data_IF_005214949592
#
_entry.id   IF_005214949592
#
_cell.length_a   1.000
_cell.length_b   1.000
_cell.length_c   1.000
_cell.angle_alpha   90.00
_cell.angle_beta   90.00
_cell.angle_gamma   90.00
#
_symmetry.space_group_name_H-M   'P 1'
#
loop_
_entity.id
_entity.type
_entity.pdbx_description
1 polymer ?
#
# COMPACT_ATOMS: atom_id res chain seq x y z
N UNK A 1 9.16 -67.91 -4.38
CA UNK A 1 9.27 -66.58 -4.69
C UNK A 1 7.79 -66.57 -3.74
N UNK A 2 7.12 -66.00 -3.11
CA UNK A 2 6.05 -65.97 -2.23
C UNK A 2 5.69 -64.70 -2.66
N UNK A 3 4.19 -64.56 -3.83
CA UNK A 3 2.81 -63.66 -3.63
C UNK A 3 2.66 -62.52 -3.07
N UNK A 4 3.11 -62.78 -1.67
CA UNK A 4 2.72 -61.81 -0.62
C UNK A 4 3.75 -60.35 -0.72
N UNK A 5 4.77 -60.74 -0.51
CA UNK A 5 5.72 -59.33 -0.48
C UNK A 5 5.61 -58.06 -1.74
N UNK A 6 5.33 -58.02 -2.62
CA UNK A 6 4.54 -57.39 -3.84
C UNK A 6 4.06 -56.34 -3.37
N UNK A 7 3.10 -56.91 -2.83
CA UNK A 7 1.83 -56.21 -2.23
C UNK A 7 2.10 -54.75 -1.19
N UNK A 8 2.95 -55.28 -0.08
CA UNK A 8 2.86 -54.30 0.87
C UNK A 8 3.79 -53.30 0.11
N UNK A 9 4.76 -53.81 -0.71
CA UNK A 9 5.69 -52.20 -0.94
C UNK A 9 5.53 -51.44 -1.61
N UNK A 10 3.98 -51.75 -2.51
CA UNK A 10 3.45 -50.82 -3.33
C UNK A 10 2.71 -49.90 -2.38
N UNK A 11 1.87 -50.66 -1.40
CA UNK A 11 1.45 -49.27 -0.62
C UNK A 11 1.99 -48.78 0.52
N UNK A 12 3.17 -48.98 0.95
CA UNK A 12 4.60 -48.33 1.57
C UNK A 12 4.66 -47.21 0.87
N UNK A 13 4.96 -47.27 -0.80
CA UNK A 13 5.03 -46.42 -1.16
C UNK A 13 4.53 -44.68 -2.21
N UNK A 14 3.09 -45.76 -1.82
CA UNK A 14 2.15 -44.30 -1.99
C UNK A 14 1.47 -43.42 -1.45
N UNK A 15 1.42 -43.96 0.33
CA UNK A 15 1.14 -43.45 1.80
C UNK A 15 2.59 -42.48 1.74
N UNK A 16 3.34 -42.51 1.31
CA UNK A 16 4.53 -41.57 1.40
C UNK A 16 4.57 -39.99 1.07
N UNK A 17 4.08 -40.23 -0.21
CA UNK A 17 3.56 -39.33 -1.47
C UNK A 17 2.46 -38.25 -0.91
N UNK A 18 1.44 -38.77 0.12
CA UNK A 18 0.32 -37.96 0.51
C UNK A 18 0.41 -37.16 1.42
N UNK A 19 1.97 -36.96 2.18
CA UNK A 19 2.00 -36.19 3.49
C UNK A 19 3.49 -35.47 3.07
N UNK A 20 3.78 -35.24 1.99
CA UNK A 20 5.26 -34.21 1.75
C UNK A 20 4.46 -32.62 1.44
N UNK A 21 2.93 -32.38 1.10
CA UNK A 21 2.92 -31.11 0.72
C UNK A 21 1.68 -30.23 1.68
N UNK A 22 1.78 -30.52 2.81
CA UNK A 22 1.55 -29.41 4.19
C UNK A 22 2.20 -28.50 4.69
N UNK A 23 3.91 -28.22 3.94
CA UNK A 23 4.45 -27.73 4.38
C UNK A 23 5.13 -26.36 3.81
N UNK A 24 4.52 -25.69 3.11
CA UNK A 24 4.68 -24.63 2.45
C UNK A 24 4.07 -23.06 2.92
N UNK A 25 3.12 -23.39 3.92
CA UNK A 25 2.47 -21.91 4.34
C UNK A 25 3.48 -20.92 5.37
N UNK A 26 4.78 -21.02 4.83
CA UNK A 26 5.82 -19.74 5.43
C UNK A 26 4.90 -18.28 5.37
N UNK A 27 4.52 -17.78 6.07
CA UNK A 27 4.21 -16.22 6.20
C UNK A 27 5.45 -15.98 6.12
N UNK A 28 5.67 -15.20 4.76
CA UNK A 28 6.45 -14.44 4.54
C UNK A 28 6.20 -12.92 5.13
N UNK A 29 6.66 -12.71 6.34
CA UNK A 29 6.41 -11.61 6.87
C UNK A 29 6.95 -10.76 5.83
N UNK A 30 6.20 -10.17 5.08
CA UNK A 30 7.35 -8.63 4.24
C UNK A 30 7.22 -7.54 5.23
N UNK A 31 8.22 -7.48 5.42
CA UNK A 31 8.99 -6.57 6.34
C UNK A 31 8.44 -4.86 5.62
N UNK A 32 7.18 -3.95 6.40
CA UNK A 32 6.83 -2.87 5.81
C UNK A 32 8.01 -1.69 5.62
N UNK A 33 8.49 -1.38 4.47
CA UNK A 33 9.45 -0.36 4.33
C UNK A 33 9.48 0.67 5.17
N UNK A 34 10.57 1.13 5.51
CA UNK A 34 11.24 1.72 6.35
C UNK A 34 11.66 3.10 5.54
N UNK A 35 11.73 4.46 6.49
CA UNK A 35 12.78 5.60 5.31
C UNK A 35 14.38 5.27 5.26
N UNK A 36 14.66 4.24 6.03
CA UNK A 36 16.51 3.82 5.98
C UNK A 36 16.49 2.92 4.58
N UNK A 37 14.92 2.27 4.34
CA UNK A 37 15.42 1.18 3.08
C UNK A 37 15.35 2.15 1.58
N UNK A 38 14.90 3.46 1.89
CA UNK A 38 14.67 3.94 0.73
C UNK A 38 16.53 4.57 -0.16
N UNK A 39 16.40 4.40 -0.70
CA UNK A 39 17.69 5.12 -1.74
C UNK A 39 17.17 6.72 -1.71
N UNK A 40 18.29 7.17 -0.98
CA UNK A 40 18.09 8.78 -0.90
C UNK A 40 18.95 9.53 -2.29
N UNK A 41 19.41 8.94 -3.00
CA UNK A 41 20.25 9.94 -4.15
C UNK A 41 20.68 11.12 -3.55
N UNK A 42 22.12 11.86 -4.47
CA UNK A 42 22.68 12.68 -4.04
C UNK A 42 22.36 13.99 -3.07
N UNK A 43 21.06 14.48 -3.35
CA UNK A 43 20.59 15.21 -3.02
C UNK A 43 20.39 15.91 -1.69
N UNK A 44 20.32 14.68 -0.94
CA UNK A 44 20.89 14.93 0.63
C UNK A 44 21.75 15.18 1.07
N UNK A 45 23.30 14.94 0.22
CA UNK A 45 24.10 16.21 0.93
C UNK A 45 23.72 17.73 0.49
N UNK A 46 22.57 18.37 0.01
CA UNK A 46 22.19 19.35 0.02
C UNK A 46 21.32 19.95 1.00
N UNK A 47 20.44 18.67 1.15
CA UNK A 47 19.56 18.75 2.22
C UNK A 47 19.54 17.70 3.18
N UNK A 48 20.58 17.64 4.22
CA UNK A 48 20.80 16.28 5.03
C UNK A 48 19.76 16.31 5.80
N UNK A 49 18.88 17.16 6.23
CA UNK A 49 17.59 17.31 7.30
C UNK A 49 16.72 16.51 6.37
N UNK A 50 16.01 15.71 5.17
CA UNK A 50 15.50 15.05 4.71
C UNK A 50 15.13 13.72 5.20
N UNK A 51 16.08 12.76 5.70
CA UNK A 51 15.99 11.70 6.19
C UNK A 51 15.68 11.23 7.42
N UNK A 52 16.56 12.70 8.15
CA UNK A 52 15.73 12.83 9.64
C UNK A 52 14.01 13.34 9.60
N UNK A 53 13.53 14.01 8.25
CA UNK A 53 12.16 14.27 8.37
C UNK A 53 11.51 13.62 7.92
N UNK A 54 11.67 12.30 7.06
CA UNK A 54 11.03 11.33 6.67
C UNK A 54 10.42 10.63 7.49
N UNK A 55 8.54 10.62 7.75
CA UNK A 55 7.63 10.33 8.45
C UNK A 55 6.96 9.12 7.81
N UNK A 56 7.70 8.26 6.96
CA UNK A 56 7.08 6.71 6.73
C UNK A 56 7.41 6.50 5.55
N UNK A 57 7.03 5.44 4.49
CA UNK A 57 6.85 5.25 3.29
C UNK A 57 5.81 4.22 2.66
N UNK A 58 5.12 4.54 1.85
CA UNK A 58 4.42 3.83 1.32
C UNK A 58 4.67 3.42 -0.30
N UNK A 59 4.49 2.03 -0.59
CA UNK A 59 4.45 1.22 -1.80
C UNK A 59 3.34 1.88 -2.23
N UNK A 60 3.55 2.23 -3.87
CA UNK A 60 2.62 2.45 -4.64
C UNK A 60 2.98 2.02 -6.17
N UNK A 61 2.18 0.84 -7.31
CA UNK A 61 2.43 0.35 -8.24
C UNK A 61 4.01 -0.19 -8.49
N UNK A 62 4.40 -0.66 -7.53
CA UNK A 62 5.81 -1.28 -7.01
C UNK A 62 6.88 -0.24 -6.70
N UNK A 63 6.51 0.83 -6.92
CA UNK A 63 7.35 2.30 -6.37
C UNK A 63 7.29 2.62 -4.76
N UNK A 64 8.86 2.86 -4.04
CA UNK A 64 8.86 3.20 -2.82
C UNK A 64 8.57 4.37 -2.93
N UNK A 65 7.55 5.24 -1.72
CA UNK A 65 7.66 6.84 -1.59
C UNK A 65 7.76 6.98 -0.41
N UNK A 66 8.74 8.58 -0.23
CA UNK A 66 9.07 9.00 1.10
C UNK A 66 7.69 9.62 1.13
N UNK A 67 6.69 9.68 2.25
CA UNK A 67 6.31 10.56 3.16
C UNK A 67 6.45 11.48 3.47
N UNK A 68 6.33 12.43 3.84
CA UNK A 68 6.56 13.81 4.76
C UNK A 68 5.41 14.39 5.04
N UNK A 69 5.55 15.30 6.13
CA UNK A 69 4.59 16.30 6.51
C UNK A 69 5.09 17.22 6.65
N UNK A 70 4.21 18.09 5.97
CA UNK A 70 4.84 20.18 6.08
C UNK A 70 3.38 20.44 6.27
N UNK A 71 3.82 21.85 6.24
CA UNK A 71 3.11 22.68 6.04
C UNK A 71 3.14 24.14 4.88
N UNK A 72 2.16 23.97 4.37
CA UNK A 72 2.43 25.37 3.25
C UNK A 72 3.00 26.45 4.10
N UNK A 73 3.89 27.22 3.39
CA UNK A 73 4.44 28.83 4.16
C UNK A 73 3.95 29.76 2.85
N UNK A 74 4.59 29.25 1.79
CA UNK A 74 3.92 30.19 0.61
C UNK A 74 4.52 29.62 -0.90
N UNK A 75 3.21 29.59 -1.40
CA UNK A 75 3.37 29.75 -3.04
C UNK A 75 3.92 31.01 -4.14
N UNK A 76 4.97 31.00 -4.41
CA UNK A 76 5.59 32.17 -5.32
C UNK A 76 5.38 31.85 -6.62
N UNK A 77 5.14 33.23 -7.28
CA UNK A 77 4.41 33.77 -8.86
C UNK A 77 5.07 33.06 -9.93
N UNK A 78 6.49 32.60 -9.71
CA UNK A 78 7.88 31.52 -10.26
C UNK A 78 7.44 30.35 -10.41
N UNK A 79 6.67 29.70 -9.77
CA UNK A 79 6.32 28.59 -9.19
C UNK A 79 7.19 27.52 -8.00
N UNK A 80 7.99 28.43 -7.17
CA UNK A 80 8.34 28.13 -5.95
C UNK A 80 7.74 27.52 -4.90
N UNK A 81 7.89 26.90 -4.29
CA UNK A 81 7.20 26.64 -3.00
C UNK A 81 7.94 26.56 -1.90
N UNK A 82 7.92 27.23 -0.91
CA UNK A 82 7.96 27.50 0.18
C UNK A 82 7.75 26.19 1.65
N UNK A 83 8.07 25.53 2.06
CA UNK A 83 7.55 24.28 2.88
C UNK A 83 8.35 24.82 4.61
N UNK A 84 7.65 24.74 5.23
CA UNK A 84 7.95 24.25 6.73
C UNK A 84 7.82 22.69 6.79
N UNK A 85 8.52 21.68 6.91
CA UNK A 85 8.68 20.24 6.69
C UNK A 85 8.92 19.43 8.24
N UNK A 86 8.17 18.94 8.66
CA UNK A 86 8.34 18.73 10.25
C UNK A 86 8.57 17.20 9.90
N UNK A 87 9.64 16.63 10.92
CA UNK A 87 10.05 15.61 11.54
C UNK A 87 9.07 15.00 12.69
N UNK A 88 9.32 13.62 12.61
CA UNK A 88 8.42 13.18 13.52
C UNK A 88 9.02 13.18 14.72
N UNK A 89 10.20 13.77 15.53
CA UNK A 89 10.65 14.29 16.42
C UNK A 89 10.06 15.44 17.15
N UNK A 90 9.06 16.10 15.88
CA UNK A 90 8.47 17.37 16.73
C UNK A 90 9.64 18.55 16.43
N UNK A 91 10.61 18.64 15.37
CA UNK A 91 11.73 19.51 14.77
C UNK A 91 11.19 19.86 13.87
N UNK A 92 12.03 21.06 13.17
CA UNK A 92 11.16 21.08 11.87
C UNK A 92 12.67 22.01 11.21
N UNK A 93 12.09 22.22 9.84
CA UNK A 93 13.09 22.51 8.59
C UNK A 93 12.15 23.80 7.78
N UNK A 94 13.00 24.84 7.35
CA UNK A 94 11.88 25.42 6.49
C UNK A 94 12.99 25.16 5.05
N UNK A 95 12.22 24.61 3.94
CA UNK A 95 13.24 24.97 2.47
C UNK A 95 12.19 25.00 1.61
N UNK A 96 12.75 25.83 0.39
CA UNK A 96 12.13 26.36 -0.88
C UNK A 96 12.58 25.44 -2.08
N UNK A 97 11.89 24.67 -2.38
CA UNK A 97 11.85 23.88 -4.34
C UNK A 97 11.07 24.02 -5.29
N UNK A 98 11.38 24.02 -5.94
CA UNK A 98 10.17 24.23 -7.29
C UNK A 98 9.77 22.97 -7.60
N UNK A 99 8.58 22.27 -7.12
CA UNK A 99 8.07 20.83 -7.86
C UNK A 99 7.61 20.96 -9.14
N UNK A 100 7.98 19.48 -9.43
CA UNK A 100 7.15 19.91 -11.14
C UNK A 100 5.75 20.04 -11.31
N UNK A 101 5.41 20.11 -12.44
CA UNK A 101 4.01 20.98 -12.60
C UNK A 101 2.64 19.90 -12.35
N UNK A 102 3.30 18.57 -12.51
CA UNK A 102 2.34 17.30 -12.45
C UNK A 102 2.16 17.19 -10.97
N UNK A 103 3.48 17.30 -10.23
CA UNK A 103 3.31 17.21 -8.72
C UNK A 103 2.01 17.99 -7.78
N UNK A 104 1.37 16.66 -6.72
CA UNK A 104 0.60 17.16 -6.21
C UNK A 104 0.70 16.42 -4.55
N UNK A 105 0.55 17.58 -3.95
CA UNK A 105 0.61 17.47 -2.47
C UNK A 105 -0.30 16.87 -1.96
N UNK A 106 -0.95 16.06 -0.81
CA UNK A 106 -1.99 15.24 -0.31
C UNK A 106 -3.00 16.28 0.42
N UNK A 107 -3.68 16.56 0.73
CA UNK A 107 -3.95 18.13 1.68
C UNK A 107 -5.65 17.31 1.88
N UNK A 108 -5.68 16.73 3.24
CA UNK A 108 -6.77 16.00 4.22
C UNK A 108 -7.18 14.39 3.29
N UNK A 109 -6.72 14.07 2.24
CA UNK A 109 -6.95 12.99 1.60
C UNK A 109 -7.22 13.38 -0.07
N UNK A 110 -6.96 14.84 -0.18
CA UNK A 110 -7.44 14.75 -1.68
C UNK A 110 -5.99 15.73 -2.47
N UNK A 111 -5.77 15.37 -3.33
CA UNK A 111 -4.60 15.23 -3.94
C UNK A 111 -4.54 16.35 -4.94
N UNK A 112 -4.18 17.91 -4.03
CA UNK A 112 -3.88 19.22 -5.32
C UNK A 112 -2.64 19.86 -5.29
N UNK A 113 -2.97 20.67 -6.24
CA UNK A 113 -1.39 21.24 -6.75
C UNK A 113 -0.98 22.07 -6.10
N UNK A 114 -0.14 22.86 -5.52
CA UNK A 114 0.72 23.46 -4.97
C UNK A 114 0.25 25.11 -5.07
N UNK A 115 0.06 25.47 -5.80
CA UNK A 115 -0.97 26.78 -6.50
C UNK A 115 -2.26 26.82 -5.87
N UNK A 116 -3.00 25.86 -5.70
CA UNK A 116 -3.97 26.08 -5.16
C UNK A 116 -4.29 25.50 -3.12
N UNK A 117 -3.27 25.74 -3.23
CA UNK A 117 -3.30 25.13 -1.30
C UNK A 117 -2.82 25.93 -0.60
N UNK A 118 -3.69 26.50 0.38
CA UNK A 118 -3.42 27.68 1.05
C UNK A 118 -2.24 27.68 1.94
N UNK A 119 -1.81 29.33 2.28
CA UNK A 119 -0.65 29.05 2.85
C UNK A 119 -1.04 28.74 4.65
N UNK A 120 -0.61 28.04 5.56
CA UNK A 120 -0.53 27.60 6.83
C UNK A 120 -1.50 26.24 6.70
N UNK A 121 -1.67 25.64 5.57
CA UNK A 121 -2.08 24.39 5.29
C UNK A 121 -1.37 23.51 5.73
N UNK A 122 -1.76 21.91 6.52
CA UNK A 122 -0.71 21.19 6.53
C UNK A 122 -1.36 19.97 5.46
N UNK A 123 0.13 19.75 4.63
CA UNK A 123 -0.02 19.15 3.93
C UNK A 123 0.69 17.00 3.63
N UNK A 124 0.97 16.99 3.01
CA UNK A 124 1.66 15.28 3.00
C UNK A 124 2.35 15.63 1.57
N UNK A 125 3.30 15.38 1.40
CA UNK A 125 3.71 15.01 0.17
C UNK A 125 4.26 13.57 0.09
N UNK A 126 4.49 12.73 -0.54
CA UNK A 126 4.77 11.61 -1.58
C UNK A 126 6.04 11.66 -2.59
N UNK A 127 7.14 11.71 -2.36
CA UNK A 127 8.00 11.53 -3.12
C UNK A 127 9.05 10.40 -3.86
N UNK A 128 8.63 9.59 -5.15
CA UNK A 128 9.21 8.53 -5.20
C UNK A 128 10.86 8.55 -5.03
N UNK A 129 11.00 7.51 -4.56
CA UNK A 129 12.65 7.15 -4.23
C UNK A 129 13.15 7.24 -5.67
N UNK A 130 14.57 7.84 -5.81
CA UNK A 130 15.47 8.19 -6.64
C UNK A 130 15.20 8.97 -7.66
N UNK A 131 14.07 9.98 -7.47
CA UNK A 131 13.34 10.67 -8.43
C UNK A 131 13.33 11.95 -7.91
N UNK A 132 14.13 12.56 -6.66
CA UNK A 132 14.15 13.86 -6.19
C UNK A 132 15.40 14.68 -7.25
N UNK A 133 15.51 14.70 -8.78
CA UNK A 133 15.46 15.51 -9.87
C UNK A 133 14.28 15.58 -10.63
N UNK A 134 14.30 16.77 -10.98
CA UNK A 134 13.06 17.37 -11.72
C UNK A 134 12.91 16.12 -12.39
N UNK A 135 11.89 15.50 -12.44
CA UNK A 135 11.08 14.46 -13.39
C UNK A 135 9.76 14.72 -13.51
N UNK A 136 9.19 15.77 -14.33
CA UNK A 136 8.15 15.36 -14.79
C UNK A 136 7.62 13.88 -15.52
N UNK A 137 6.67 13.51 -14.31
CA UNK A 137 5.53 12.29 -15.05
C UNK A 137 5.03 12.84 -16.33
N UNK A 138 5.78 12.25 -17.53
CA UNK A 138 4.81 12.16 -18.67
C UNK A 138 3.82 11.00 -18.79
N UNK A 139 2.94 11.30 -18.58
CA UNK A 139 1.48 9.92 -18.41
C UNK A 139 1.77 9.80 -19.61
N UNK A 140 1.67 9.04 -20.91
CA UNK A 140 1.29 8.76 -22.49
C UNK A 140 -0.06 8.94 -21.83
N UNK A 141 -0.50 10.36 -22.20
CA UNK A 141 -2.22 10.05 -22.00
C UNK A 141 -2.25 9.77 -24.04
N UNK A 142 -2.98 8.37 -24.46
CA UNK A 142 -3.60 8.51 -25.39
C UNK A 142 -4.60 8.82 -25.20
N UNK A 143 -4.70 10.12 -26.40
CA UNK A 143 -5.57 10.88 -26.66
C UNK A 143 -6.37 10.65 -27.20
N UNK A 144 -7.50 8.87 -27.11
CA UNK A 144 -8.51 8.45 -28.03
C UNK A 144 -9.65 10.25 -28.14
N UNK A 145 -9.29 10.72 -29.42
CA UNK A 145 -10.60 11.80 -29.63
C UNK A 145 -11.84 12.05 -28.64
N UNK A 146 -12.56 12.40 -27.93
CA UNK A 146 -13.80 12.61 -27.60
C UNK A 146 -14.25 13.98 -27.91
N UNK A 147 -14.93 13.93 -28.61
CA UNK A 147 -15.53 15.18 -29.57
C UNK A 147 -16.43 15.78 -28.11
N UNK A 148 -16.30 17.57 -28.43
CA UNK A 148 -16.46 18.08 -27.02
C UNK A 148 -18.03 18.72 -27.55
N UNK A 149 -19.13 18.15 -26.66
CA UNK A 149 -20.44 18.92 -26.71
C UNK A 149 -20.29 19.76 -24.99
N UNK A 150 -20.59 20.65 -24.94
CA UNK A 150 -20.80 21.74 -23.98
C UNK A 150 -22.41 21.79 -23.97
N UNK A 151 -22.85 22.53 -23.44
CA UNK A 151 -23.60 22.18 -21.90
C UNK A 151 -24.92 22.31 -21.53
N UNK A 152 -25.41 21.52 -20.60
CA UNK A 152 -27.05 21.78 -20.19
C UNK A 152 -27.04 21.49 -19.04
N UNK A 153 -27.44 22.67 -18.63
CA UNK A 153 -28.13 23.01 -16.90
C UNK A 153 -28.98 21.49 -16.42
N UNK A 154 -29.02 21.26 -15.32
CA UNK A 154 -29.79 21.20 -14.74
C UNK A 154 -29.69 20.56 -13.10
N UNK A 155 -29.48 21.04 -11.56
CA UNK A 155 -29.56 21.30 -10.48
C UNK A 155 -30.23 19.92 -9.90
N UNK A 156 -30.08 18.99 -9.63
CA UNK A 156 -30.89 17.94 -8.58
C UNK A 156 -29.86 17.70 -7.20
N UNK A 157 -30.38 18.07 -6.13
CA UNK A 157 -30.02 17.86 -4.65
C UNK A 157 -30.72 16.20 -4.76
N UNK A 158 -29.35 15.06 -4.25
CA UNK A 158 -29.50 14.38 -4.18
C UNK A 158 -29.42 13.77 -2.43
N UNK A 159 -30.36 13.86 -1.17
CA UNK A 159 -29.72 12.99 -0.15
C UNK A 159 -29.68 11.79 -0.40
N UNK A 160 -28.35 11.08 -0.18
CA UNK A 160 -27.86 9.73 -0.56
C UNK A 160 -27.52 9.34 1.13
N UNK A 161 -28.00 8.34 1.49
CA UNK A 161 -28.28 7.94 2.74
C UNK A 161 -27.04 6.83 2.47
N UNK A 162 -26.49 7.33 3.61
CA UNK A 162 -24.99 6.24 4.13
C UNK A 162 -25.51 4.74 4.51
N UNK A 163 -25.21 3.78 3.46
CA UNK A 163 -25.36 2.39 3.31
C UNK A 163 -23.84 2.00 3.55
N UNK A 164 -23.51 1.37 4.53
CA UNK A 164 -21.79 1.19 4.95
C UNK A 164 -22.14 -0.09 3.70
N UNK A 165 -20.88 -0.24 2.86
CA UNK A 165 -20.65 -1.76 2.58
C UNK A 165 -20.74 -2.74 3.70
N UNK A 166 -21.45 -3.59 3.55
CA UNK A 166 -21.35 -4.66 4.27
C UNK A 166 -19.91 -5.31 3.46
N UNK A 167 -19.11 -5.40 4.29
CA UNK A 167 -17.52 -6.42 4.13
C UNK A 167 -17.16 -7.25 4.78
N UNK A 168 -18.08 -8.00 5.79
CA UNK A 168 -17.91 -9.06 6.33
C UNK A 168 -18.19 -10.52 5.46
N UNK A 169 -17.44 -10.69 4.54
CA UNK A 169 -16.94 -11.97 3.98
C UNK A 169 -17.18 -13.15 4.88
N UNK A 170 -18.19 -13.53 3.97
CA UNK A 170 -18.45 -15.14 4.85
C UNK A 170 -17.01 -16.10 5.09
N UNK A 171 -16.08 -15.72 4.81
CA UNK A 171 -14.58 -16.43 5.04
C UNK A 171 -14.45 -16.72 6.82
N UNK A 172 -15.24 -15.95 7.54
CA UNK A 172 -15.26 -16.51 9.42
C UNK A 172 -16.10 -17.53 9.76
N UNK A 173 -17.29 -17.62 8.33
CA UNK A 173 -18.20 -19.20 8.89
C UNK A 173 -18.12 -19.82 8.15
N UNK A 174 -17.12 -19.93 7.00
CA UNK A 174 -16.46 -21.02 6.09
C UNK A 174 -15.29 -21.71 7.31
N UNK A 175 -14.36 -20.67 8.11
CA UNK A 175 -13.55 -21.47 9.19
C UNK A 175 -13.67 -22.08 10.23
N UNK A 176 -15.27 -21.54 11.12
CA UNK A 176 -15.61 -22.54 11.98
C UNK A 176 -16.39 -23.26 11.42
N UNK A 177 -16.69 -23.72 10.10
CA UNK A 177 -17.30 -25.01 9.88
C UNK A 177 -16.51 -25.53 9.65
N UNK A 178 -15.29 -25.73 8.64
CA UNK A 178 -14.23 -26.42 9.22
C UNK A 178 -13.15 -26.85 10.08
N UNK A 179 -13.32 -26.04 11.07
CA UNK A 179 -12.90 -26.51 12.40
C UNK A 179 -13.53 -27.44 13.15
N UNK A 180 -15.28 -27.21 13.15
CA UNK A 180 -16.09 -28.45 13.80
C UNK A 180 -16.23 -30.05 13.26
N UNK A 181 -15.89 -29.56 12.03
CA UNK A 181 -15.71 -31.08 11.63
C UNK A 181 -14.55 -31.54 11.26
N UNK A 182 -12.98 -31.19 11.96
CA UNK A 182 -11.74 -31.67 12.43
C UNK A 182 -12.32 -31.91 13.67
N UNK A 183 -12.76 -31.40 14.16
CA UNK A 183 -12.88 -31.72 15.91
C UNK A 183 -13.85 -33.21 15.90
N UNK A 184 -14.68 -32.78 15.21
CA UNK A 184 -15.58 -33.90 15.02
C UNK A 184 -14.88 -35.71 14.69
N UNK A 185 -14.35 -35.55 13.66
CA UNK A 185 -13.75 -36.15 13.17
C UNK A 185 -12.25 -36.77 14.45
N UNK A 186 -12.01 -35.95 14.93
CA UNK A 186 -10.57 -36.36 15.89
C UNK A 186 -11.19 -37.12 16.91
N UNK A 187 -12.35 -36.95 17.77
CA UNK A 187 -12.78 -37.18 18.46
C UNK A 187 -13.58 -38.53 17.94
N UNK A 188 -14.56 -38.77 17.09
CA UNK A 188 -14.63 -40.18 16.56
C UNK A 188 -13.22 -41.39 16.06
N UNK A 189 -12.53 -40.53 15.54
CA UNK A 189 -11.17 -40.94 15.40
C UNK A 189 -10.84 -41.99 16.97
N UNK A 190 -10.59 -40.88 18.25
CA UNK A 190 -10.03 -41.44 18.83
C UNK A 190 -11.04 -42.28 20.02
N UNK A 191 -11.91 -42.41 19.80
CA UNK A 191 -12.85 -43.11 20.03
C UNK A 191 -13.07 -44.14 18.95
N UNK A 192 -12.83 -44.62 18.24
CA UNK A 192 -12.26 -45.62 17.57
C UNK A 192 -10.92 -46.22 17.67
N UNK A 193 -10.25 -45.64 18.30
CA UNK A 193 -8.75 -46.43 19.06
C UNK A 193 -8.63 -47.10 20.27
N UNK A 194 -9.81 -46.46 21.35
CA UNK A 194 -9.92 -46.99 22.32
C UNK A 194 -10.97 -48.11 22.75
N UNK A 195 -11.86 -48.62 21.43
CA UNK A 195 -12.69 -49.47 22.00
C UNK A 195 -12.06 -50.84 21.01
#
# INVERSE_FOLDING_TARGET
MKPGEVLMKKIVFAVICAVGWLATSGAVSAQEPTCADLQWGDWVAERPYVQTSCAGVVEKNGVLYAKFNATMERYFNNGDVKLRIHAPDGSWNVDTFRPPADFRADVDGEPLPFSKIPSGKDIRLYVPEGRFTLVSFEEDVIVEAVVVEEPVEEVVVVEETVVMPTTASPLPLIGLAGGLFVMLGGLAGYLRRRG
#
